data_IF_003857986082
#
_entry.id   IF_003857986082
#
_cell.length_a   1.000
_cell.length_b   1.000
_cell.length_c   1.000
_cell.angle_alpha   90.00
_cell.angle_beta   90.00
_cell.angle_gamma   90.00
#
_symmetry.space_group_name_H-M   'P 1'
#
loop_
_entity.id
_entity.type
_entity.pdbx_description
1 polymer ?
#
# COMPACT_ATOMS: atom_id res chain seq x y z
N UNK A 1 -0.83 7.85 17.99
CA UNK A 1 0.35 7.10 18.75
C UNK A 1 1.67 7.40 17.39
N UNK A 2 1.70 8.26 16.81
CA UNK A 2 2.92 8.54 15.61
C UNK A 2 4.19 8.29 16.58
N UNK A 3 4.56 8.33 17.66
CA UNK A 3 6.17 8.23 17.85
C UNK A 3 6.54 6.65 17.94
N UNK A 4 5.01 6.14 18.54
CA UNK A 4 5.46 4.23 18.13
C UNK A 4 4.90 3.77 16.99
N UNK A 5 4.45 4.32 15.87
CA UNK A 5 4.76 3.85 14.74
C UNK A 5 6.49 3.95 13.93
N UNK A 6 6.66 5.17 14.47
CA UNK A 6 8.21 5.81 14.26
C UNK A 6 9.28 4.65 15.45
N UNK A 7 8.74 4.36 15.87
CA UNK A 7 9.68 3.30 17.44
C UNK A 7 9.49 2.23 16.68
N UNK A 8 7.97 1.38 16.24
CA UNK A 8 8.45 0.01 15.60
C UNK A 8 9.07 -0.41 13.71
N UNK A 9 8.89 1.18 13.29
CA UNK A 9 9.56 0.86 12.09
C UNK A 9 11.01 0.92 12.30
N UNK A 10 11.65 1.65 13.08
CA UNK A 10 12.75 1.63 13.46
C UNK A 10 13.63 0.45 14.14
N UNK A 11 12.48 -0.26 15.22
CA UNK A 11 12.72 -1.56 15.63
C UNK A 11 12.70 -2.33 15.39
N UNK A 12 11.97 -2.68 13.46
CA UNK A 12 11.70 -3.92 12.43
C UNK A 12 13.01 -4.23 11.72
N UNK A 13 14.18 -3.14 11.75
CA UNK A 13 15.21 -3.56 11.52
C UNK A 13 15.52 -3.59 9.45
N UNK A 14 14.26 -3.19 9.04
CA UNK A 14 14.00 -3.45 7.64
C UNK A 14 12.96 -2.45 6.79
N UNK A 15 13.81 -2.44 5.36
CA UNK A 15 13.15 -1.11 4.15
C UNK A 15 12.01 -1.38 4.24
N UNK A 16 11.38 -2.30 4.55
CA UNK A 16 9.86 -1.97 4.51
C UNK A 16 9.25 -2.64 5.44
N UNK A 17 8.18 -2.35 6.45
CA UNK A 17 7.34 -3.59 7.24
C UNK A 17 6.22 -3.86 6.38
N UNK A 18 6.18 -5.24 6.08
CA UNK A 18 4.76 -6.02 5.38
C UNK A 18 3.93 -6.09 6.15
N UNK A 19 2.47 -6.61 5.93
CA UNK A 19 1.63 -7.44 6.82
C UNK A 19 0.98 -6.33 7.31
N UNK A 20 -0.08 -6.40 8.18
CA UNK A 20 -1.32 -5.85 8.88
C UNK A 20 -0.38 -4.44 9.95
N UNK A 21 0.33 -4.92 10.33
CA UNK A 21 1.65 -4.03 11.02
C UNK A 21 1.88 -3.27 9.84
N UNK A 22 2.50 -3.65 8.69
CA UNK A 22 3.01 -2.64 7.58
C UNK A 22 2.16 -1.49 7.83
N UNK A 23 0.80 -1.96 7.09
CA UNK A 23 -0.40 -1.31 6.78
C UNK A 23 -0.54 -0.47 7.97
N UNK A 24 -1.04 -0.57 9.10
CA UNK A 24 -0.96 0.11 10.58
C UNK A 24 -0.22 1.42 10.32
N UNK A 25 1.16 0.82 10.41
CA UNK A 25 2.67 1.80 10.74
C UNK A 25 2.33 2.97 9.13
N UNK A 26 2.15 2.45 8.51
CA UNK A 26 2.89 3.47 7.20
C UNK A 26 1.15 3.97 6.83
N UNK A 27 -0.08 3.46 7.31
CA UNK A 27 -1.45 4.81 7.35
C UNK A 27 -1.13 5.74 8.20
N UNK A 28 -0.68 5.58 9.36
CA UNK A 28 -0.41 6.48 10.67
C UNK A 28 0.82 7.61 9.81
N UNK A 29 2.38 6.90 9.77
CA UNK A 29 2.82 8.05 8.57
C UNK A 29 2.66 8.58 7.86
N UNK A 30 1.70 8.21 6.74
CA UNK A 30 1.21 8.92 5.85
C UNK A 30 0.70 10.01 6.13
N UNK A 31 -0.25 10.03 7.31
CA UNK A 31 -1.20 10.83 7.72
C UNK A 31 0.03 12.39 7.89
N UNK A 32 1.06 12.34 8.17
CA UNK A 32 2.03 13.07 8.97
C UNK A 32 2.78 13.80 7.37
N UNK A 33 3.37 12.83 6.97
CA UNK A 33 4.49 13.00 6.45
C UNK A 33 3.99 12.12 4.70
N UNK A 34 3.21 12.11 4.14
CA UNK A 34 2.65 11.17 2.65
C UNK A 34 4.01 11.57 1.63
N UNK A 35 4.58 12.68 1.44
CA UNK A 35 5.93 12.62 0.55
C UNK A 35 6.82 11.17 1.15
N UNK A 36 7.19 10.85 2.09
CA UNK A 36 7.86 9.84 2.89
C UNK A 36 7.75 8.81 2.65
N UNK A 37 6.53 8.60 3.26
CA UNK A 37 5.68 7.21 3.59
C UNK A 37 4.82 7.01 2.52
N UNK A 38 4.05 7.78 1.57
CA UNK A 38 3.05 6.72 0.76
C UNK A 38 3.92 6.28 -0.29
N UNK A 39 4.66 6.18 -0.67
CA UNK A 39 5.35 5.08 -2.04
C UNK A 39 5.29 3.95 -0.92
N UNK A 40 5.55 3.66 0.49
CA UNK A 40 5.58 2.62 0.84
C UNK A 40 4.56 2.04 1.47
N UNK A 41 3.45 2.70 1.19
CA UNK A 41 2.04 2.57 1.83
C UNK A 41 1.80 1.92 0.70
N UNK A 42 1.73 2.23 -0.34
CA UNK A 42 1.18 2.23 -1.50
C UNK A 42 1.89 0.38 -1.92
N UNK A 43 3.18 0.81 -2.08
CA UNK A 43 3.96 -0.67 -2.03
C UNK A 43 3.04 -1.90 -1.25
N UNK A 44 2.70 -1.67 0.24
CA UNK A 44 2.27 -2.50 1.06
C UNK A 44 0.83 -2.97 0.75
N UNK A 45 0.24 -2.12 0.35
CA UNK A 45 -1.46 -2.11 -0.22
C UNK A 45 -1.74 -3.34 -1.04
N UNK A 46 -0.55 -2.41 -1.92
CA UNK A 46 -0.46 -4.09 -3.36
C UNK A 46 -0.04 -5.39 -3.07
N UNK A 47 1.13 -5.55 -2.05
CA UNK A 47 1.46 -6.57 -1.77
C UNK A 47 0.57 -7.43 -0.90
N UNK A 48 0.01 -6.94 0.30
CA UNK A 48 -1.37 -7.50 0.99
C UNK A 48 -2.67 -7.81 0.07
N UNK A 49 -2.78 -7.33 -0.85
CA UNK A 49 -3.63 -6.95 -1.38
C UNK A 49 -3.42 -8.83 -2.34
N UNK A 50 -2.18 -8.96 -3.16
CA UNK A 50 -1.90 -10.30 -3.68
C UNK A 50 -1.58 -10.99 -3.01
N UNK A 51 -0.59 -11.24 -1.74
CA UNK A 51 -0.18 -12.46 -0.86
C UNK A 51 -0.68 -12.51 0.45
N UNK A 52 -2.05 -11.60 0.82
CA UNK A 52 -2.14 -12.01 2.25
C UNK A 52 -3.07 -12.72 2.10
N UNK A 53 -3.19 -13.90 3.00
CA UNK A 53 -3.92 -14.94 3.07
C UNK A 53 -5.49 -14.62 3.72
N UNK A 54 -5.40 -13.63 4.70
CA UNK A 54 -6.60 -13.41 5.00
C UNK A 54 -7.62 -12.70 4.29
N UNK A 55 -7.08 -11.91 2.96
CA UNK A 55 -8.13 -11.48 2.08
C UNK A 55 -8.10 -12.11 0.55
N UNK A 56 -7.47 -13.40 0.68
CA UNK A 56 -7.19 -14.28 -0.66
C UNK A 56 -8.83 -14.54 -1.24
N UNK A 57 -9.36 -14.54 -0.22
CA UNK A 57 -11.08 -15.35 -0.27
C UNK A 57 -12.59 -14.01 -0.79
N UNK A 58 -11.65 -12.46 -0.35
CA UNK A 58 -12.52 -11.59 -0.61
C UNK A 58 -12.05 -10.95 -1.09
N UNK A 59 -12.15 -11.05 -2.59
CA UNK A 59 -11.87 -10.04 -3.65
C UNK A 59 -12.44 -8.57 -3.73
N UNK A 60 -13.50 -8.34 -3.13
CA UNK A 60 -13.61 -6.84 -2.61
C UNK A 60 -12.89 -6.06 -1.56
N UNK A 61 -12.09 -6.90 -0.58
CA UNK A 61 -11.13 -6.17 0.28
C UNK A 61 -10.20 -6.20 -0.58
N UNK A 62 -10.05 -7.01 -1.51
CA UNK A 62 -8.18 -6.89 -2.64
C UNK A 62 -8.92 -5.75 -3.46
N UNK A 63 -9.58 -5.72 -4.01
CA UNK A 63 -10.15 -4.44 -4.59
C UNK A 63 -10.07 -2.73 -3.79
N UNK A 64 -10.64 -2.69 -2.61
CA UNK A 64 -10.39 -1.90 -1.47
C UNK A 64 -8.86 -1.38 -1.34
N UNK A 65 -8.19 -2.28 -0.86
CA UNK A 65 -6.78 -2.39 -0.88
C UNK A 65 -5.82 -1.77 -1.76
N UNK A 66 -6.27 -2.15 -3.06
CA UNK A 66 -5.87 -1.54 -4.96
C UNK A 66 -6.23 -0.30 -4.82
N UNK A 67 -7.56 0.00 -4.40
CA UNK A 67 -7.87 1.46 -4.65
C UNK A 67 -7.18 2.45 -3.41
N UNK A 68 -7.27 1.69 -2.37
CA UNK A 68 -6.59 3.20 -1.45
C UNK A 68 -4.95 3.16 -2.11
N UNK A 69 -4.20 2.13 -2.51
CA UNK A 69 -2.91 2.10 -3.26
C UNK A 69 -3.07 2.58 -4.27
N UNK A 70 -4.21 3.28 -5.55
CA UNK A 70 -4.03 4.19 -6.75
C UNK A 70 -4.06 5.57 -5.66
N UNK A 71 -5.16 5.59 -4.77
CA UNK A 71 -5.41 6.83 -4.17
C UNK A 71 -4.19 7.38 -3.68
N UNK A 72 -3.48 7.19 -2.75
CA UNK A 72 -1.95 7.33 -1.88
C UNK A 72 -1.34 7.37 -2.72
N UNK A 73 -0.66 6.59 -3.91
CA UNK A 73 0.35 6.96 -5.52
C UNK A 73 -0.23 8.03 -6.13
N UNK A 74 -1.76 8.85 -6.21
CA UNK A 74 -1.72 9.49 -6.88
C UNK A 74 -1.59 10.78 -6.53
N UNK A 75 -1.23 10.91 -4.85
CA UNK A 75 -1.71 11.89 -4.04
C UNK A 75 -0.36 12.42 -3.72
N UNK A 76 0.58 11.83 -3.88
CA UNK A 76 2.17 11.84 -4.30
C UNK A 76 2.44 12.71 -5.13
N UNK A 77 3.52 13.95 -4.77
CA UNK A 77 3.79 15.19 -5.80
C UNK A 77 4.64 14.74 -6.94
N UNK A 78 4.24 14.97 -8.05
CA UNK A 78 5.17 14.53 -9.71
C UNK A 78 6.52 14.38 -9.52
N UNK A 79 7.57 15.18 -8.51
CA UNK A 79 8.21 15.38 -8.66
C UNK A 79 9.13 14.09 -7.48
N UNK A 80 8.21 13.38 -6.81
CA UNK A 80 8.61 11.96 -6.47
C UNK A 80 8.77 11.32 -7.07
N UNK A 81 10.35 10.54 -6.84
CA UNK A 81 11.24 9.73 -7.74
C UNK A 81 10.49 8.78 -7.88
N UNK A 82 9.79 7.76 -7.20
CA UNK A 82 8.84 6.59 -6.65
C UNK A 82 7.42 6.49 -7.15
N UNK A 83 6.93 8.08 -7.59
CA UNK A 83 5.61 8.56 -7.79
C UNK A 83 5.10 7.31 -8.72
N UNK A 84 5.59 7.52 -9.93
CA UNK A 84 5.22 6.63 -11.21
C UNK A 84 5.36 5.27 -11.11
N UNK A 85 6.66 5.08 -10.53
CA UNK A 85 6.66 3.25 -10.02
C UNK A 85 5.56 2.81 -9.30
N UNK A 86 5.53 3.46 -8.58
CA UNK A 86 4.38 2.95 -7.42
C UNK A 86 2.70 3.00 -8.14
N UNK A 87 2.91 3.95 -8.61
CA UNK A 87 1.31 4.11 -9.65
C UNK A 87 1.21 3.29 -10.23
N UNK A 88 2.31 3.14 -11.44
CA UNK A 88 2.07 1.99 -12.57
C UNK A 88 1.91 0.54 -12.07
N UNK A 89 2.56 0.27 -10.61
CA UNK A 89 2.23 -1.17 -9.75
C UNK A 89 0.94 -1.31 -9.38
N UNK A 90 0.16 -0.51 -8.76
CA UNK A 90 -0.83 0.10 -8.14
C UNK A 90 -1.93 -0.34 -9.12
N UNK A 91 -1.65 0.39 -10.25
CA UNK A 91 -2.89 0.38 -11.52
C UNK A 91 -2.56 -1.13 -12.43
N UNK A 92 -1.58 -1.68 -12.51
CA UNK A 92 -1.67 -2.92 -13.15
C UNK A 92 -1.69 -4.05 -11.84
N UNK A 93 -2.14 -3.77 -10.36
CA UNK A 93 -2.22 -4.83 -9.69
C UNK A 93 -4.18 -5.17 -9.85
N UNK A 94 -4.75 -3.69 -9.63
CA UNK A 94 -6.02 -3.29 -9.83
C UNK A 94 -6.70 -3.71 -10.94
N UNK A 95 -6.45 -3.58 -12.51
CA UNK A 95 -7.17 -4.11 -13.69
C UNK A 95 -6.66 -5.58 -13.86
N UNK A 96 -5.61 -5.83 -13.31
CA UNK A 96 -5.45 -7.80 -12.54
C UNK A 96 -6.92 -8.05 -12.15
N UNK A 97 -7.14 -7.34 -10.88
CA UNK A 97 -8.34 -7.83 -10.04
C UNK A 97 -9.62 -7.68 -10.72
N UNK A 98 -9.75 -6.62 -11.70
CA UNK A 98 -11.05 -6.18 -12.18
C UNK A 98 -11.64 -7.29 -13.06
N UNK A 99 -10.13 -7.77 -13.84
CA UNK A 99 -10.15 -8.83 -15.20
C UNK A 99 -10.39 -10.20 -14.71
N UNK A 100 -9.88 -9.95 -13.40
CA UNK A 100 -10.03 -11.41 -12.92
C UNK A 100 -11.73 -11.71 -12.20
N UNK A 101 -12.21 -11.08 -12.02
CA UNK A 101 -13.69 -10.89 -11.37
C UNK A 101 -14.41 -11.01 -12.82
N UNK A 102 -14.16 -10.43 -14.05
CA UNK A 102 -15.11 -10.33 -14.91
C UNK A 102 -15.35 -11.65 -15.38
N UNK A 103 -14.46 -12.26 -15.60
CA UNK A 103 -13.69 -13.80 -15.55
C UNK A 103 -14.38 -15.02 -15.22
N UNK A 104 -14.94 -14.51 -13.53
CA UNK A 104 -15.55 -15.83 -12.65
C UNK A 104 -17.59 -15.61 -12.57
#
# INVERSE_FOLDING_TARGET
MVVLARVRLLSANRRVVRGAEGLWIYRLLTQVEPEAYGSKLAYVLVEEAGASPLVRELPAQRLALLDEAVTVATALDTANPYRAKVLARALAARRRELDGRSAA
#
